data_IF_476405808426
#
_entry.id   IF_476405808426
#
_cell.length_a   1.000
_cell.length_b   1.000
_cell.length_c   1.000
_cell.angle_alpha   90.00
_cell.angle_beta   90.00
_cell.angle_gamma   90.00
#
_symmetry.space_group_name_H-M   'P 1'
#
loop_
_entity.id
_entity.type
_entity.pdbx_description
1 polymer ?
#
# COMPACT_ATOMS: atom_id res chain seq x y z
N UNK A 1 22.65 7.81 25.41
CA UNK A 1 20.94 8.56 25.34
C UNK A 1 21.25 10.05 26.11
N UNK A 2 20.50 10.59 25.72
CA UNK A 2 20.11 11.98 26.42
C UNK A 2 19.32 11.79 28.16
N UNK A 3 19.50 12.41 29.36
CA UNK A 3 19.28 11.69 30.57
C UNK A 3 17.73 12.12 30.65
N UNK A 4 17.02 12.78 29.42
CA UNK A 4 15.67 12.48 29.40
C UNK A 4 14.83 11.39 29.20
N UNK A 5 15.73 10.80 27.98
CA UNK A 5 15.10 9.94 27.46
C UNK A 5 14.98 8.33 28.44
N UNK A 6 16.09 8.21 29.25
CA UNK A 6 16.56 7.47 30.10
C UNK A 6 15.13 7.36 31.59
N UNK A 7 15.12 8.63 31.82
CA UNK A 7 13.97 9.23 32.85
C UNK A 7 12.40 8.87 32.79
N UNK A 8 12.35 9.04 31.01
CA UNK A 8 10.84 8.43 30.41
C UNK A 8 10.61 6.70 30.49
N UNK A 9 11.69 6.32 30.01
CA UNK A 9 11.51 4.77 30.64
C UNK A 9 11.04 4.38 31.90
N UNK A 10 11.71 4.85 33.23
CA UNK A 10 11.48 4.68 33.97
C UNK A 10 10.12 5.02 34.56
N UNK A 11 10.06 6.34 34.22
CA UNK A 11 8.44 6.88 34.89
C UNK A 11 7.15 6.14 33.86
N UNK A 12 7.52 5.20 32.86
CA UNK A 12 6.85 4.43 31.94
C UNK A 12 7.52 3.24 32.03
N UNK A 13 7.38 2.40 33.52
CA UNK A 13 8.01 1.06 33.41
C UNK A 13 6.26 0.14 32.57
N UNK A 14 5.39 0.68 32.32
CA UNK A 14 4.66 -0.02 32.06
C UNK A 14 4.72 -0.80 30.86
N UNK A 15 6.07 -0.14 29.56
CA UNK A 15 6.06 0.16 28.64
C UNK A 15 6.67 -2.00 28.16
N UNK A 16 7.37 -2.20 29.91
CA UNK A 16 8.37 -3.36 29.76
C UNK A 16 7.10 -4.70 29.96
N UNK A 17 5.92 -4.53 30.39
CA UNK A 17 5.00 -5.15 30.75
C UNK A 17 4.09 -5.32 29.67
N UNK A 18 3.60 -4.22 28.64
CA UNK A 18 3.06 -4.10 27.53
C UNK A 18 3.86 -4.97 26.00
N UNK A 19 5.50 -4.44 26.05
CA UNK A 19 6.10 -5.21 25.40
C UNK A 19 6.49 -6.37 25.54
N UNK A 20 5.55 -7.27 25.99
CA UNK A 20 6.28 -8.68 26.32
C UNK A 20 5.99 -9.83 24.86
N UNK A 21 5.16 -9.10 24.09
CA UNK A 21 5.31 -10.10 22.73
C UNK A 21 6.11 -9.52 21.70
N UNK A 22 7.72 -9.86 21.43
CA UNK A 22 8.70 -9.43 20.43
C UNK A 22 8.90 -10.86 19.88
N UNK A 23 8.31 -10.87 18.85
CA UNK A 23 8.53 -12.26 17.90
C UNK A 23 9.59 -12.07 16.84
N UNK A 24 10.27 -10.77 16.56
CA UNK A 24 11.39 -10.39 15.29
C UNK A 24 12.69 -10.61 15.95
N UNK A 25 13.14 -11.05 17.03
CA UNK A 25 14.40 -11.38 17.25
C UNK A 25 14.87 -13.53 17.87
N UNK A 26 13.64 -14.14 17.29
CA UNK A 26 13.35 -14.96 17.93
C UNK A 26 14.81 -15.85 17.76
N UNK A 27 15.30 -16.44 18.33
CA UNK A 27 16.56 -17.17 18.35
C UNK A 27 15.95 -19.02 19.18
N UNK A 28 16.46 -19.79 17.76
CA UNK A 28 16.62 -20.80 18.33
C UNK A 28 17.48 -21.33 18.59
N UNK A 29 17.99 -21.70 19.92
CA UNK A 29 18.86 -22.09 20.75
C UNK A 29 18.54 -23.93 20.61
N UNK A 30 19.15 -24.79 20.24
CA UNK A 30 19.32 -26.11 20.82
C UNK A 30 19.68 -26.29 21.94
N UNK A 31 20.05 -25.95 23.01
CA UNK A 31 20.55 -25.98 24.55
C UNK A 31 19.43 -25.61 25.32
N UNK A 32 17.89 -24.71 24.78
CA UNK A 32 16.88 -24.29 25.53
C UNK A 32 15.88 -25.45 25.55
N UNK A 33 16.31 -26.01 26.93
CA UNK A 33 14.71 -26.58 27.41
C UNK A 33 13.29 -26.07 27.31
N UNK A 34 12.85 -24.98 26.59
CA UNK A 34 11.78 -24.59 26.31
C UNK A 34 10.93 -24.55 25.19
N UNK A 35 9.85 -25.06 24.82
CA UNK A 35 9.00 -25.29 23.37
C UNK A 35 8.19 -23.53 23.14
N UNK A 36 8.83 -22.99 23.44
CA UNK A 36 8.31 -21.96 23.02
C UNK A 36 9.42 -20.56 22.73
N UNK A 37 9.96 -20.29 20.98
CA UNK A 37 11.12 -19.75 20.79
C UNK A 37 10.29 -18.11 20.81
N UNK A 38 11.75 -17.65 21.89
CA UNK A 38 11.34 -16.37 22.34
C UNK A 38 12.63 -15.68 22.48
N UNK A 39 12.23 -14.42 22.07
CA UNK A 39 13.17 -13.30 21.81
C UNK A 39 14.00 -13.31 23.57
N UNK A 40 15.57 -13.42 23.45
CA UNK A 40 16.19 -13.13 25.07
C UNK A 40 15.80 -11.72 25.36
N UNK A 41 15.57 -11.42 26.42
CA UNK A 41 14.96 -10.14 26.95
C UNK A 41 16.16 -8.78 27.15
N UNK A 42 17.60 -9.89 27.11
CA UNK A 42 19.31 -9.38 27.05
C UNK A 42 18.88 -8.29 25.23
N UNK A 43 18.37 -8.94 24.83
CA UNK A 43 18.67 -8.85 23.09
C UNK A 43 17.78 -7.19 23.19
N UNK A 44 16.38 -7.59 23.54
CA UNK A 44 15.31 -6.55 23.27
C UNK A 44 15.86 -5.07 24.18
N UNK A 45 17.02 -5.36 25.37
CA UNK A 45 16.94 -4.24 26.34
C UNK A 45 18.06 -3.59 25.86
N UNK A 46 19.23 -4.66 24.95
CA UNK A 46 20.39 -4.62 23.93
C UNK A 46 19.94 -3.02 23.05
N UNK A 47 18.83 -3.25 22.39
CA UNK A 47 18.32 -2.41 21.12
C UNK A 47 17.85 -1.25 21.83
N UNK A 48 17.07 -1.23 22.89
CA UNK A 48 16.24 -0.31 23.61
C UNK A 48 17.50 0.63 23.89
N UNK A 49 18.52 0.10 24.40
CA UNK A 49 19.50 1.06 25.18
C UNK A 49 21.01 1.26 24.46
N UNK A 50 20.91 0.69 22.84
CA UNK A 50 21.84 0.88 22.11
C UNK A 50 21.99 2.28 21.08
N UNK A 51 23.22 2.73 21.25
CA UNK A 51 23.14 3.98 20.05
C UNK A 51 23.71 3.69 18.83
N UNK A 52 23.67 2.45 19.12
CA UNK A 52 24.68 1.90 17.30
C UNK A 52 23.43 1.35 16.62
N UNK A 53 22.75 0.50 17.66
CA UNK A 53 21.37 -0.89 17.00
C UNK A 53 20.00 -0.33 17.11
N UNK A 54 19.85 1.28 16.99
CA UNK A 54 18.79 1.31 16.76
C UNK A 54 18.00 1.16 15.89
N UNK A 55 16.55 0.84 16.08
CA UNK A 55 15.34 0.53 14.49
C UNK A 55 15.75 1.89 13.91
N UNK A 56 15.91 1.43 12.66
CA UNK A 56 15.97 2.41 10.95
C UNK A 56 14.42 3.07 11.27
N UNK A 57 13.81 2.71 11.83
CA UNK A 57 12.06 3.43 11.99
C UNK A 57 12.32 4.59 13.15
N UNK A 58 13.46 4.28 14.13
CA UNK A 58 13.64 5.84 15.07
C UNK A 58 14.40 6.66 14.69
N UNK A 59 15.50 6.09 13.77
CA UNK A 59 16.53 6.89 13.17
C UNK A 59 15.75 7.75 12.21
N UNK A 60 14.36 7.26 11.09
CA UNK A 60 13.85 7.56 10.39
C UNK A 60 12.93 9.12 10.97
N UNK A 61 12.09 8.74 11.80
CA UNK A 61 11.18 9.64 12.63
C UNK A 61 12.11 10.42 13.51
N UNK A 62 13.08 10.62 14.05
CA UNK A 62 14.32 11.21 14.51
C UNK A 62 14.90 12.70 13.91
N UNK A 63 14.75 11.94 12.29
CA UNK A 63 15.01 12.77 11.56
C UNK A 63 13.93 13.43 10.64
N UNK A 64 12.66 12.70 10.91
CA UNK A 64 11.44 13.81 10.23
C UNK A 64 10.95 14.49 10.99
N UNK A 65 11.53 16.11 10.93
CA UNK A 65 11.25 16.60 11.51
C UNK A 65 10.65 18.02 10.62
N UNK A 66 9.35 18.49 10.36
CA UNK A 66 8.71 18.89 10.04
C UNK A 66 8.66 20.53 10.56
N UNK A 67 10.06 21.02 9.94
CA UNK A 67 9.74 22.85 10.71
C UNK A 67 8.76 23.42 9.39
N UNK A 68 8.20 24.40 9.71
CA UNK A 68 7.15 25.30 8.80
C UNK A 68 8.52 26.41 8.42
N UNK A 69 9.20 26.58 9.43
CA UNK A 69 10.35 28.02 8.93
C UNK A 69 11.05 27.22 8.19
N UNK A 70 11.54 25.81 7.63
CA UNK A 70 12.40 25.15 6.73
C UNK A 70 12.05 26.51 5.32
N UNK A 71 12.89 27.35 5.39
CA UNK A 71 12.57 27.89 3.99
C UNK A 71 12.81 27.05 2.77
N UNK A 72 13.13 25.55 2.38
CA UNK A 72 13.37 24.96 1.07
C UNK A 72 11.67 24.16 0.95
N UNK A 73 10.90 23.97 2.11
CA UNK A 73 9.51 23.50 2.02
C UNK A 73 8.20 24.91 1.35
N UNK A 74 8.61 25.74 2.07
CA UNK A 74 7.91 26.84 1.89
C UNK A 74 8.04 27.59 0.27
N UNK A 75 9.19 27.45 -0.08
CA UNK A 75 9.57 27.78 -1.88
C UNK A 75 9.26 26.59 -2.27
N UNK A 76 9.54 25.00 -1.86
CA UNK A 76 8.69 23.65 -3.09
C UNK A 76 7.18 24.44 -3.64
N UNK A 77 6.20 24.35 -2.08
CA UNK A 77 5.05 24.61 -2.42
C UNK A 77 4.98 26.01 -2.93
N UNK A 78 5.20 26.93 -2.89
CA UNK A 78 5.31 28.14 -3.80
C UNK A 78 4.34 27.86 -5.47
N UNK A 79 5.62 26.71 -5.61
CA UNK A 79 6.09 26.40 -6.91
C UNK A 79 4.80 25.79 -7.42
N UNK A 80 4.15 25.11 -6.62
CA UNK A 80 3.12 23.87 -6.51
C UNK A 80 2.01 24.56 -7.34
N UNK A 81 1.65 25.64 -7.15
CA UNK A 81 0.44 26.63 -7.70
C UNK A 81 0.85 27.10 -9.19
N UNK A 82 2.01 26.59 -9.48
CA UNK A 82 2.53 27.37 -10.61
C UNK A 82 1.93 26.09 -11.83
N UNK A 83 1.49 26.68 -13.34
CA UNK A 83 1.10 26.23 -14.26
C UNK A 83 1.63 24.89 -14.81
N UNK A 84 2.85 24.99 -14.90
CA UNK A 84 3.35 23.70 -15.30
C UNK A 84 3.45 22.78 -14.37
N UNK A 85 3.02 22.24 -13.14
CA UNK A 85 2.72 21.29 -11.97
C UNK A 85 1.43 20.89 -12.62
N UNK A 86 0.69 21.86 -12.93
CA UNK A 86 -0.85 21.86 -12.69
C UNK A 86 -1.09 21.08 -14.07
N UNK A 87 -0.66 21.43 -15.16
CA UNK A 87 -0.39 20.70 -16.07
C UNK A 87 0.00 19.50 -16.32
N UNK A 88 1.03 18.89 -15.62
CA UNK A 88 2.17 17.57 -15.43
C UNK A 88 0.62 16.82 -14.88
N UNK A 89 -0.43 17.15 -14.17
CA UNK A 89 -1.50 16.50 -13.51
C UNK A 89 -2.23 16.06 -14.09
N UNK A 90 -2.71 16.98 -15.22
CA UNK A 90 -3.78 16.80 -16.09
C UNK A 90 -3.33 15.91 -17.33
N UNK A 91 -1.59 15.96 -17.57
CA UNK A 91 -1.08 14.77 -18.49
C UNK A 91 -1.21 13.43 -18.17
N UNK A 92 -1.01 13.19 -16.84
CA UNK A 92 -1.42 12.04 -16.63
C UNK A 92 -2.53 10.81 -16.76
N UNK A 93 -3.38 11.41 -17.74
CA UNK A 93 -4.43 10.70 -18.24
C UNK A 93 -3.65 10.17 -19.23
N UNK A 94 -2.77 10.71 -20.24
CA UNK A 94 -2.18 10.50 -21.75
C UNK A 94 -1.09 9.60 -21.75
N UNK A 95 -0.86 9.33 -20.23
CA UNK A 95 0.50 8.75 -19.98
C UNK A 95 -0.35 7.05 -20.09
N UNK A 96 -1.56 6.90 -20.00
CA UNK A 96 -2.43 5.88 -19.61
C UNK A 96 -2.75 5.60 -20.95
N UNK A 97 -2.55 6.00 -22.10
CA UNK A 97 -3.19 5.86 -23.32
C UNK A 97 -2.12 5.49 -24.50
N UNK A 98 -0.98 5.78 -24.32
CA UNK A 98 0.45 5.03 -24.60
C UNK A 98 0.79 3.30 -24.75
N UNK A 99 -0.11 2.97 -24.06
CA UNK A 99 -0.45 1.01 -23.89
C UNK A 99 -1.48 0.90 -23.64
N UNK A 100 -2.00 -0.48 -24.89
CA UNK A 100 -3.22 -1.30 -24.74
C UNK A 100 -3.81 -1.60 -23.57
N UNK A 101 -4.61 -1.13 -23.58
CA UNK A 101 -5.45 -1.71 -21.76
C UNK A 101 -6.53 -2.43 -22.42
N UNK A 102 -6.98 -3.42 -21.45
CA UNK A 102 -8.34 -4.01 -21.45
C UNK A 102 -9.53 -2.87 -20.51
N UNK A 103 -10.33 -2.63 -20.91
CA UNK A 103 -11.46 -1.73 -20.32
C UNK A 103 -12.24 -2.71 -19.12
N UNK A 104 -12.64 -2.10 -18.08
CA UNK A 104 -13.41 -2.89 -17.09
C UNK A 104 -14.73 -2.35 -16.94
N UNK A 105 -15.89 -3.33 -17.04
CA UNK A 105 -16.74 -3.41 -16.88
C UNK A 105 -17.19 -1.62 -15.74
N UNK A 106 -18.26 -1.04 -16.18
CA UNK A 106 -18.65 0.19 -15.44
C UNK A 106 -19.17 -0.29 -13.99
N UNK A 107 -17.74 0.22 -12.95
CA UNK A 107 -18.15 -0.28 -11.62
C UNK A 107 -19.43 -0.04 -10.78
N UNK A 108 -20.12 -1.39 -10.28
CA UNK A 108 -21.23 -1.29 -9.66
C UNK A 108 -21.65 0.08 -8.57
N UNK A 109 -22.92 0.42 -8.15
CA UNK A 109 -22.99 1.63 -6.95
C UNK A 109 -23.13 0.49 -6.10
N UNK A 110 -22.44 0.81 -4.82
CA UNK A 110 -22.35 -0.18 -4.02
C UNK A 110 -23.75 0.68 -2.61
N UNK A 111 -25.24 0.13 -2.51
CA UNK A 111 -26.18 0.44 -1.87
C UNK A 111 -25.97 0.05 -0.03
N UNK A 112 -25.18 -0.79 0.27
CA UNK A 112 -24.97 -0.86 1.85
C UNK A 112 -24.52 0.45 2.54
N UNK A 113 -25.46 0.10 3.74
CA UNK A 113 -25.05 1.81 4.65
C UNK A 113 -23.61 1.73 5.05
N UNK A 114 -23.33 3.09 4.63
CA UNK A 114 -21.68 3.08 5.57
C UNK A 114 -21.01 2.55 6.46
N UNK A 115 -22.05 3.13 7.84
CA UNK A 115 -21.71 2.54 9.14
C UNK A 115 -21.67 0.96 9.07
N UNK A 116 -23.04 0.47 8.41
CA UNK A 116 -22.58 -1.15 8.29
C UNK A 116 -21.69 -2.09 7.70
N UNK A 117 -20.98 -1.41 6.72
CA UNK A 117 -19.95 -1.89 5.99
C UNK A 117 -18.73 -1.58 7.23
N UNK A 118 -18.58 -0.39 7.67
CA UNK A 118 -17.47 -0.04 8.70
C UNK A 118 -17.03 -1.00 9.69
N UNK A 119 -18.58 -1.45 10.00
CA UNK A 119 -19.02 -2.30 11.47
C UNK A 119 -18.64 -3.70 11.01
N UNK A 120 -18.61 -3.84 10.17
CA UNK A 120 -18.75 -5.40 9.35
C UNK A 120 -17.51 -6.03 8.69
N UNK A 121 -16.62 -4.67 8.44
CA UNK A 121 -14.95 -5.57 7.79
C UNK A 121 -14.32 -5.55 8.99
N UNK A 122 -14.14 -7.01 8.45
CA UNK A 122 -12.93 -7.93 9.25
C UNK A 122 -12.32 -8.04 7.71
N UNK A 123 -10.38 -8.65 8.70
CA UNK A 123 -10.01 -9.21 7.98
C UNK A 123 -10.15 -11.15 7.51
N UNK A 124 -10.58 -10.99 6.39
CA UNK A 124 -10.78 -12.66 5.93
C UNK A 124 -9.95 -13.39 5.52
N UNK A 125 -9.21 -14.27 5.96
CA UNK A 125 -8.12 -15.16 6.02
C UNK A 125 -8.37 -16.19 5.58
N UNK A 126 -9.55 -17.36 6.02
CA UNK A 126 -9.78 -18.31 5.04
C UNK A 126 -10.85 -18.05 4.01
N UNK A 127 -10.50 -18.12 2.40
CA UNK A 127 -10.90 -18.06 1.68
C UNK A 127 -11.51 -19.15 0.37
N UNK A 128 -12.27 -19.51 -0.03
CA UNK A 128 -13.01 -20.12 -0.43
C UNK A 128 -13.61 -20.56 -2.17
N UNK A 129 -13.36 -19.17 -2.96
CA UNK A 129 -14.36 -18.55 -3.68
C UNK A 129 -13.38 -17.34 -4.66
N UNK A 130 -13.40 -17.47 -5.83
CA UNK A 130 -13.15 -16.63 -6.94
C UNK A 130 -14.34 -15.36 -6.81
N UNK A 131 -13.98 -13.88 -7.45
CA UNK A 131 -14.76 -13.09 -7.36
C UNK A 131 -15.10 -12.87 -9.13
N UNK A 132 -16.04 -11.90 -9.62
CA UNK A 132 -16.06 -11.51 -11.17
C UNK A 132 -15.46 -10.17 -11.07
N UNK A 133 -15.11 -10.32 -12.89
CA UNK A 133 -14.51 -9.30 -13.14
C UNK A 133 -14.92 -7.55 -12.84
N UNK A 134 -16.75 -7.83 -12.81
CA UNK A 134 -17.67 -6.75 -11.82
C UNK A 134 -17.18 -6.25 -10.76
N UNK A 135 -16.74 -7.57 -9.87
CA UNK A 135 -16.59 -7.04 -8.12
C UNK A 135 -15.31 -6.23 -8.51
N UNK A 136 -14.24 -7.04 -8.93
CA UNK A 136 -12.88 -5.90 -9.46
C UNK A 136 -12.62 -4.83 -9.48
N UNK A 137 -13.87 -5.07 -10.85
CA UNK A 137 -13.90 -3.49 -11.64
C UNK A 137 -14.27 -2.66 -10.46
N UNK A 138 -15.38 -2.88 -9.18
CA UNK A 138 -16.05 -1.84 -8.08
C UNK A 138 -14.82 -1.63 -7.11
N UNK A 139 -14.26 -3.36 -6.71
CA UNK A 139 -13.10 -2.34 -5.94
C UNK A 139 -11.71 -1.75 -6.27
N UNK A 140 -11.43 -2.09 -7.57
CA UNK A 140 -10.55 -0.83 -8.17
C UNK A 140 -11.02 0.54 -7.94
N UNK A 141 -11.96 0.52 -8.25
CA UNK A 141 -12.93 2.28 -8.36
C UNK A 141 -12.41 2.77 -6.90
N UNK A 142 -13.03 1.91 -6.03
CA UNK A 142 -13.04 2.29 -4.36
C UNK A 142 -11.47 2.43 -3.70
N UNK A 143 -10.59 1.54 -4.81
CA UNK A 143 -9.17 1.53 -3.67
C UNK A 143 -8.40 3.09 -4.53
N UNK A 144 -8.65 3.18 -5.66
CA UNK A 144 -7.82 4.23 -6.48
C UNK A 144 -8.38 4.80 -7.55
N UNK A 145 -9.80 4.59 -8.47
CA UNK A 145 -9.99 5.02 -9.33
C UNK A 145 -10.58 6.36 -9.12
N UNK A 146 -10.89 6.85 -10.47
CA UNK A 146 -11.29 8.90 -10.36
C UNK A 146 -12.51 8.66 -10.09
N UNK A 147 -12.64 9.58 -9.26
CA UNK A 147 -14.16 9.69 -8.61
C UNK A 147 -14.71 11.34 -9.06
N UNK A 148 -13.58 12.11 -9.20
CA UNK A 148 -14.23 13.40 -9.63
C UNK A 148 -13.26 14.37 -10.45
N UNK A 149 -13.61 15.73 -10.96
CA UNK A 149 -12.33 16.56 -11.42
C UNK A 149 -12.72 18.25 -10.93
N UNK A 150 -11.41 18.53 -11.23
CA UNK A 150 -11.10 20.25 -10.67
C UNK A 150 -10.64 20.74 -12.04
N UNK A 151 -11.62 20.85 -12.47
CA UNK A 151 -11.54 21.72 -14.11
C UNK A 151 -10.54 23.22 -13.58
N UNK A 152 -9.36 23.50 -14.67
CA UNK A 152 -8.24 24.18 -14.67
C UNK A 152 -8.86 25.86 -14.90
N UNK A 153 -8.46 26.82 -14.12
CA UNK A 153 -8.89 28.17 -14.49
C UNK A 153 -7.90 28.62 -16.32
N UNK A 154 -6.87 27.94 -16.65
CA UNK A 154 -6.74 28.56 -18.05
C UNK A 154 -6.71 26.63 -18.70
N UNK A 155 -7.37 25.92 -19.29
CA UNK A 155 -7.08 24.58 -19.61
C UNK A 155 -5.92 24.77 -21.34
N UNK A 156 -5.51 23.69 -21.01
CA UNK A 156 -4.36 23.29 -22.68
C UNK A 156 -5.19 22.55 -23.23
N UNK A 157 -5.28 22.58 -25.18
CA UNK A 157 -5.70 21.87 -25.57
C UNK A 157 -5.63 20.13 -25.03
N UNK A 158 -4.77 19.27 -24.30
CA UNK A 158 -4.61 18.16 -23.58
C UNK A 158 -4.81 18.17 -22.09
N UNK A 159 -5.24 19.47 -21.58
CA UNK A 159 -5.20 19.38 -20.21
C UNK A 159 -6.05 20.58 -19.67
N UNK A 160 -7.02 19.99 -19.66
CA UNK A 160 -8.71 20.64 -19.19
C UNK A 160 -8.61 20.91 -17.37
N UNK A 161 -8.42 19.50 -16.80
CA UNK A 161 -9.07 19.19 -15.63
C UNK A 161 -7.78 17.96 -14.57
N UNK A 162 -7.96 18.67 -13.49
CA UNK A 162 -7.33 17.80 -12.82
C UNK A 162 -8.69 16.68 -12.60
N UNK A 163 -7.77 15.19 -12.50
CA UNK A 163 -9.25 14.43 -11.90
C UNK A 163 -8.36 13.67 -10.54
N UNK A 164 -9.93 13.87 -9.60
CA UNK A 164 -9.58 13.65 -8.27
C UNK A 164 -10.06 11.78 -8.34
N UNK A 165 -9.16 11.37 -7.26
CA UNK A 165 -8.82 9.84 -7.31
C UNK A 165 -10.14 9.53 -5.92
N UNK A 166 -10.75 8.36 -5.87
CA UNK A 166 -11.25 7.82 -4.32
C UNK A 166 -10.47 8.23 -2.93
N UNK A 167 -9.19 7.86 -3.19
CA UNK A 167 -8.07 8.54 -1.67
C UNK A 167 -7.75 9.54 -1.35
N UNK A 168 -7.02 9.92 -0.39
CA UNK A 168 -6.34 11.30 -0.56
C UNK A 168 -4.63 11.01 -0.76
N UNK A 169 -4.38 12.10 -1.30
CA UNK A 169 -2.66 12.13 -1.71
C UNK A 169 -2.36 13.17 -1.16
N UNK A 170 -0.72 13.19 -0.68
CA UNK A 170 -0.04 14.23 -0.41
C UNK A 170 -0.02 14.92 -1.51
N UNK A 171 -0.61 16.08 -1.23
CA UNK A 171 -0.11 17.24 -2.72
C UNK A 171 -0.74 16.45 -4.29
N UNK A 172 -2.05 15.67 -4.16
CA UNK A 172 -2.75 14.80 -5.12
C UNK A 172 -1.43 14.12 -6.33
N UNK A 173 -0.40 13.72 -5.37
CA UNK A 173 0.52 13.74 -6.84
C UNK A 173 0.82 11.99 -6.93
N UNK A 174 -0.12 11.26 -6.09
CA UNK A 174 -0.95 9.70 -6.12
C UNK A 174 0.37 8.94 -6.72
N UNK A 175 1.76 8.90 -6.03
CA UNK A 175 3.05 8.00 -6.26
C UNK A 175 3.15 6.45 -6.22
N UNK A 176 1.42 6.28 -5.71
CA UNK A 176 1.72 4.50 -5.50
C UNK A 176 0.86 4.17 -6.75
N UNK A 177 1.06 3.03 -7.41
CA UNK A 177 0.83 2.63 -8.27
C UNK A 177 0.50 0.70 -7.94
N UNK A 178 -0.80 0.77 -8.82
CA UNK A 178 -2.20 -0.57 -8.37
C UNK A 178 -1.63 -1.69 -8.71
N UNK A 179 -0.80 -2.99 -8.97
CA UNK A 179 -0.68 -3.82 -9.38
C UNK A 179 -1.87 -4.65 -9.13
N UNK A 180 -2.32 -5.65 -9.73
CA UNK A 180 -3.10 -7.01 -9.81
C UNK A 180 -2.78 -7.98 -10.45
N UNK A 181 -2.42 -9.10 -9.10
CA UNK A 181 -2.04 -10.65 -9.56
C UNK A 181 -3.56 -11.07 -9.44
N UNK A 182 -3.82 -11.75 -10.82
CA UNK A 182 -5.22 -12.41 -10.58
C UNK A 182 -4.89 -13.77 -10.95
N UNK A 183 -6.04 -14.81 -10.49
CA UNK A 183 -5.93 -16.37 -10.97
C UNK A 183 -7.23 -16.80 -10.59
N UNK A 184 -7.83 -16.64 -9.94
CA UNK A 184 -9.38 -17.03 -9.82
C UNK A 184 -10.51 -15.53 -10.13
N UNK A 185 -10.46 -14.55 -11.16
CA UNK A 185 -11.40 -13.56 -11.34
C UNK A 185 -12.02 -13.98 -13.08
N UNK A 186 -13.22 -14.07 -12.81
CA UNK A 186 -13.99 -14.57 -14.03
C UNK A 186 -14.28 -13.63 -15.02
N UNK A 187 -14.28 -13.98 -15.96
CA UNK A 187 -13.44 -12.90 -17.22
C UNK A 187 -12.67 -12.55 -17.06
N UNK A 188 -11.53 -12.51 -16.22
CA UNK A 188 -10.52 -11.99 -16.80
C UNK A 188 -9.16 -13.49 -16.68
N UNK A 189 -8.55 -13.22 -17.61
CA UNK A 189 -7.06 -14.59 -17.88
C UNK A 189 -6.44 -14.45 -16.73
N UNK A 190 -5.98 -15.38 -16.69
CA UNK A 190 -4.76 -15.46 -15.27
C UNK A 190 -3.43 -14.55 -15.59
N UNK A 191 -3.01 -13.55 -14.37
CA UNK A 191 -2.03 -12.75 -15.10
C UNK A 191 -1.52 -11.78 -14.27
N UNK A 192 -0.74 -10.84 -14.67
CA UNK A 192 -0.28 -9.38 -13.65
C UNK A 192 -0.64 -8.34 -14.41
N UNK A 193 -1.56 -7.66 -13.92
CA UNK A 193 -1.70 -6.75 -14.39
C UNK A 193 -1.56 -5.18 -13.65
N UNK A 194 -1.75 -3.74 -14.11
CA UNK A 194 -1.28 -2.25 -13.83
C UNK A 194 -2.56 -2.10 -14.09
N UNK A 195 -3.29 -1.38 -12.91
CA UNK A 195 -4.55 -0.14 -12.64
C UNK A 195 -3.97 0.82 -13.51
N UNK A 196 -5.24 1.56 -14.70
CA UNK A 196 -5.16 2.30 -15.04
C UNK A 196 -6.16 3.26 -14.58
N UNK A 197 -5.72 4.13 -13.76
CA UNK A 197 -7.62 4.81 -12.93
C UNK A 197 -7.99 5.87 -13.78
N UNK A 198 -7.76 6.33 -14.63
CA UNK A 198 -7.93 7.67 -15.76
C UNK A 198 -8.74 7.09 -16.61
N UNK A 199 -8.61 5.94 -17.02
CA UNK A 199 -9.10 4.98 -18.23
C UNK A 199 -10.15 4.12 -17.33
N UNK A 200 -10.25 3.80 -16.49
CA UNK A 200 -10.79 2.66 -15.64
C UNK A 200 -10.75 1.37 -16.41
N UNK A 201 -9.40 0.84 -16.22
CA UNK A 201 -8.79 -0.02 -17.57
C UNK A 201 -7.83 -0.94 -16.58
N UNK A 202 -7.02 -1.93 -17.53
CA UNK A 202 -6.28 -2.59 -16.43
C UNK A 202 -5.31 -3.02 -17.65
N UNK A 203 -3.48 -3.08 -17.79
CA UNK A 203 -2.94 -3.13 -18.59
C UNK A 203 -2.02 -4.54 -18.40
N UNK A 204 -2.03 -5.10 -19.28
CA UNK A 204 -1.68 -6.58 -18.69
C UNK A 204 0.04 -6.57 -18.65
N UNK A 205 0.81 -6.58 -18.12
CA UNK A 205 2.34 -6.53 -17.33
C UNK A 205 2.57 -8.27 -17.87
N UNK A 206 2.03 -9.41 -16.97
CA UNK A 206 2.46 -10.34 -17.07
C UNK A 206 1.24 -11.47 -17.79
N UNK A 207 0.95 -12.36 -19.28
CA UNK A 207 0.39 -13.24 -19.09
C UNK A 207 0.84 -14.68 -18.45
N UNK A 208 -0.48 -15.09 -17.92
CA UNK A 208 0.00 -16.23 -16.98
C UNK A 208 0.97 -16.29 -15.95
N UNK A 209 1.24 -17.41 -15.07
CA UNK A 209 2.11 -18.09 -14.18
C UNK A 209 1.35 -19.30 -13.51
N UNK A 210 2.14 -20.14 -12.65
CA UNK A 210 2.38 -21.00 -12.22
C UNK A 210 1.73 -21.28 -10.77
N UNK A 211 0.62 -21.98 -10.07
CA UNK A 211 0.32 -21.57 -9.01
C UNK A 211 1.37 -21.80 -7.71
N UNK A 212 1.89 -22.26 -8.19
CA UNK A 212 3.20 -22.04 -7.38
C UNK A 212 3.98 -20.90 -7.02
N UNK A 213 3.81 -20.00 -8.08
CA UNK A 213 4.43 -18.68 -7.79
C UNK A 213 3.58 -17.74 -7.05
N UNK A 214 1.87 -17.89 -6.44
CA UNK A 214 1.61 -17.58 -5.57
C UNK A 214 2.30 -17.93 -4.25
N UNK A 215 2.30 -19.10 -3.84
CA UNK A 215 2.85 -19.37 -2.92
C UNK A 215 4.29 -18.34 -2.47
N UNK A 216 5.13 -18.03 -3.33
CA UNK A 216 6.30 -17.50 -3.12
C UNK A 216 6.14 -15.69 -3.07
N UNK A 217 4.45 -15.28 -3.24
CA UNK A 217 4.21 -14.32 -2.99
C UNK A 217 4.29 -13.94 -1.28
N UNK A 218 3.26 -14.84 -0.92
CA UNK A 218 2.89 -14.17 0.74
C UNK A 218 2.85 -15.51 1.51
N UNK A 219 3.59 -16.56 1.47
CA UNK A 219 3.45 -18.30 2.00
C UNK A 219 3.57 -17.88 3.26
N UNK A 220 3.35 -17.20 4.28
CA UNK A 220 3.22 -16.54 5.74
C UNK A 220 1.95 -16.68 6.22
N UNK A 221 1.94 -17.95 7.30
CA UNK A 221 1.20 -18.32 8.52
C UNK A 221 -0.27 -18.91 7.90
N UNK A 222 -1.18 -19.07 8.24
CA UNK A 222 -2.44 -19.81 7.84
C UNK A 222 -3.50 -19.48 6.84
N UNK A 223 -2.70 -18.02 5.68
CA UNK A 223 -3.42 -17.82 4.67
C UNK A 223 -3.00 -18.65 3.50
N UNK A 224 -3.92 -19.45 2.91
CA UNK A 224 -3.82 -19.95 1.48
C UNK A 224 -4.07 -19.05 0.46
N UNK A 225 -3.30 -18.48 -0.05
CA UNK A 225 -3.32 -17.24 -0.87
C UNK A 225 -3.96 -17.87 -2.16
N UNK A 226 -3.90 -19.35 -2.70
CA UNK A 226 -4.22 -19.89 -4.00
C UNK A 226 -5.56 -20.24 -3.63
N UNK A 227 -5.83 -20.30 -2.39
CA UNK A 227 -7.65 -20.09 -2.31
C UNK A 227 -8.27 -18.72 -2.75
N UNK A 228 -7.52 -17.41 -2.82
CA UNK A 228 -8.32 -16.35 -3.03
C UNK A 228 -8.63 -15.96 -4.05
N UNK A 229 -8.96 -14.81 -4.35
CA UNK A 229 -8.68 -14.53 -5.99
C UNK A 229 -8.26 -13.75 -6.83
N UNK A 230 -7.63 -12.73 -6.92
CA UNK A 230 -6.72 -11.92 -6.50
C UNK A 230 -5.56 -11.55 -5.35
N UNK A 231 -4.58 -10.59 -6.04
CA UNK A 231 -3.66 -9.85 -5.01
C UNK A 231 -3.43 -8.58 -5.30
N UNK A 232 -3.48 -7.35 -4.63
CA UNK A 232 -3.20 -5.98 -4.50
C UNK A 232 -1.44 -5.68 -3.98
N UNK A 233 -0.95 -5.35 -4.74
CA UNK A 233 0.85 -4.72 -4.65
C UNK A 233 0.63 -3.39 -5.00
N UNK A 234 1.09 -2.53 -4.09
CA UNK A 234 1.11 -1.34 -3.77
C UNK A 234 2.54 -0.97 -4.26
N UNK A 235 3.08 0.12 -5.41
CA UNK A 235 4.03 0.16 -6.04
C UNK A 235 4.02 1.68 -5.51
N UNK A 236 5.29 2.22 -4.52
CA UNK A 236 5.51 3.69 -4.60
C UNK A 236 6.98 3.98 -5.25
N UNK A 237 6.68 4.76 -6.42
CA UNK A 237 7.62 5.65 -6.97
C UNK A 237 8.34 6.81 -6.35
N UNK A 238 9.34 6.49 -5.41
CA UNK A 238 9.72 7.76 -4.69
C UNK A 238 10.21 9.23 -5.64
N UNK A 239 10.24 9.45 -6.34
CA UNK A 239 10.63 10.97 -7.53
C UNK A 239 9.55 11.63 -7.76
N UNK A 240 8.08 10.52 -7.72
CA UNK A 240 6.84 11.22 -7.94
C UNK A 240 6.84 12.51 -7.01
N UNK A 241 6.58 12.28 -5.49
CA UNK A 241 6.44 12.94 -4.54
C UNK A 241 7.97 13.89 -3.45
N UNK A 242 8.99 12.76 -3.71
CA UNK A 242 10.37 13.51 -3.24
C UNK A 242 10.59 14.81 -3.77
N UNK A 243 10.28 15.21 -5.15
CA UNK A 243 11.15 16.40 -4.87
C UNK A 243 10.04 17.85 -4.25
N UNK A 244 8.99 17.12 -3.68
CA UNK A 244 8.03 18.27 -3.09
C UNK A 244 8.67 17.68 -1.59
N UNK A 245 8.15 17.04 -1.12
CA UNK A 245 8.41 16.67 0.03
C UNK A 245 9.95 15.52 0.82
N UNK A 246 10.99 15.95 0.28
CA UNK A 246 11.88 15.19 0.35
C UNK A 246 11.66 13.58 0.84
N UNK A 247 12.56 13.27 2.18
CA UNK A 247 12.11 12.06 2.72
C UNK A 247 10.69 11.64 3.31
N UNK A 248 10.18 13.27 3.39
CA UNK A 248 9.09 12.63 3.90
C UNK A 248 7.61 12.43 3.00
N UNK A 249 8.39 12.46 1.41
CA UNK A 249 7.31 11.70 0.66
C UNK A 249 6.91 9.94 0.94
N UNK A 250 8.09 8.97 1.50
CA UNK A 250 7.60 8.12 1.65
C UNK A 250 6.94 7.78 2.82
N UNK A 251 6.71 8.73 4.18
CA UNK A 251 5.87 8.73 4.95
C UNK A 251 4.35 8.79 4.18
N UNK A 252 4.15 9.98 3.55
CA UNK A 252 2.90 9.76 2.77
C UNK A 252 2.54 8.79 1.74
N UNK A 253 3.19 8.17 1.14
CA UNK A 253 3.38 7.35 0.46
C UNK A 253 2.61 6.11 0.90
N UNK A 254 2.95 5.39 2.02
CA UNK A 254 2.97 4.70 3.36
C UNK A 254 1.04 5.17 3.65
N UNK A 255 1.02 6.19 4.03
CA UNK A 255 -0.31 6.71 4.35
C UNK A 255 -1.55 6.42 3.01
N UNK A 256 -0.65 6.96 1.91
CA UNK A 256 -1.97 6.36 0.77
C UNK A 256 -1.94 5.43 0.64
N UNK A 257 -1.10 4.27 0.12
CA UNK A 257 -1.35 3.14 0.07
C UNK A 257 -2.47 2.14 1.20
N UNK A 258 -2.24 2.56 2.72
CA UNK A 258 -2.92 2.76 3.77
C UNK A 258 -4.61 2.94 3.54
N UNK A 259 -4.90 3.84 2.88
CA UNK A 259 -5.41 5.02 2.20
C UNK A 259 -7.04 3.77 1.10
N UNK A 260 -5.45 3.42 0.40
CA UNK A 260 -6.14 2.76 -1.25
C UNK A 260 -6.40 1.45 -0.63
N UNK A 261 -5.80 0.31 0.57
CA UNK A 261 -6.03 -0.84 0.73
C UNK A 261 -7.37 -0.55 1.51
N UNK A 262 -7.35 0.34 2.29
CA UNK A 262 -8.53 0.15 2.86
C UNK A 262 -9.75 0.73 2.55
N UNK A 263 -10.22 1.34 1.42
CA UNK A 263 -11.18 1.41 0.30
C UNK A 263 -11.66 0.39 -0.60
N UNK A 264 -10.34 -0.37 -0.93
CA UNK A 264 -10.72 -1.71 -1.15
C UNK A 264 -11.49 -2.58 -0.59
N UNK A 265 -10.71 -3.12 0.15
CA UNK A 265 -11.25 -3.75 1.38
C UNK A 265 -13.08 -3.24 2.23
N UNK A 266 -12.89 -1.88 2.34
CA UNK A 266 -14.51 -1.67 2.60
C UNK A 266 -15.59 -1.97 0.97
N UNK A 267 -15.10 -1.48 0.07
CA UNK A 267 -15.46 -1.95 -1.37
C UNK A 267 -15.68 -3.57 -1.57
N UNK A 268 -14.95 -4.29 -1.21
CA UNK A 268 -14.86 -5.98 -0.99
C UNK A 268 -15.98 -6.07 0.30
N UNK A 269 -15.99 -5.78 1.17
CA UNK A 269 -16.60 -5.94 2.70
C UNK A 269 -18.15 -5.90 1.72
N UNK A 270 -18.63 -4.81 1.31
CA UNK A 270 -19.82 -4.45 1.00
C UNK A 270 -20.53 -5.55 -0.22
N UNK A 271 -19.57 -6.13 -0.81
CA UNK A 271 -19.53 -6.73 -2.09
C UNK A 271 -20.39 -8.01 -1.48
N UNK A 272 -20.08 -8.20 0.21
CA UNK A 272 -19.87 -10.02 0.82
C UNK A 272 -18.76 -10.70 -0.02
N UNK A 273 -17.68 -9.71 -0.04
CA UNK A 273 -16.44 -10.35 -0.41
C UNK A 273 -15.58 -9.93 0.47
N UNK A 274 -14.24 -10.45 0.79
CA UNK A 274 -13.23 -9.95 2.41
C UNK A 274 -12.09 -9.67 1.38
N UNK A 275 -10.98 -9.17 2.24
CA UNK A 275 -9.39 -8.71 1.63
C UNK A 275 -8.87 -8.87 3.07
N UNK A 276 -7.27 -9.24 3.40
CA UNK A 276 -6.35 -9.35 4.26
C UNK A 276 -5.36 -8.17 3.83
N UNK A 277 -4.85 -7.86 4.34
CA UNK A 277 -3.77 -7.23 4.42
C UNK A 277 -2.83 -8.04 5.01
N UNK A 278 -1.14 -8.45 4.11
CA UNK A 278 -0.27 -9.57 4.63
C UNK A 278 0.98 -8.88 4.42
N UNK A 279 1.70 -8.69 6.20
CA UNK A 279 2.63 -8.38 6.00
C UNK A 279 3.96 -8.75 5.79
N UNK A 280 3.69 -10.33 5.69
CA UNK A 280 4.74 -11.29 5.87
C UNK A 280 4.33 -11.41 3.91
N UNK A 281 5.08 -10.81 2.97
CA UNK A 281 5.39 -11.01 1.76
C UNK A 281 6.82 -10.95 1.15
N UNK A 282 7.15 -11.68 0.07
CA UNK A 282 8.35 -11.84 -0.95
C UNK A 282 8.81 -10.76 -1.45
N UNK A 283 8.68 -9.19 -0.95
CA UNK A 283 8.93 -7.73 -1.50
C UNK A 283 10.21 -7.98 -2.54
N UNK A 284 10.98 -8.95 -2.02
CA UNK A 284 12.10 -8.88 -3.60
C UNK A 284 11.68 -10.02 -4.57
N UNK A 285 11.09 -11.23 -4.36
CA UNK A 285 10.54 -11.76 -5.27
C UNK A 285 9.29 -10.75 -6.46
N UNK A 286 8.51 -10.17 -5.16
CA UNK A 286 7.25 -9.17 -6.33
C UNK A 286 8.04 -8.46 -6.84
N UNK A 287 9.37 -7.70 -6.41
CA UNK A 287 9.64 -6.72 -7.54
C UNK A 287 10.46 -7.19 -8.48
N UNK A 288 11.11 -8.33 -8.87
CA UNK A 288 11.68 -9.00 -9.90
C UNK A 288 10.49 -9.82 -10.89
N UNK A 289 9.47 -9.82 -10.19
CA UNK A 289 8.24 -10.64 -10.83
C UNK A 289 7.66 -9.06 -11.41
N UNK A 290 7.07 -8.27 -11.26
CA UNK A 290 7.11 -6.68 -11.97
C UNK A 290 8.27 -6.02 -12.97
N UNK A 291 9.36 -6.61 -12.66
CA UNK A 291 10.42 -6.28 -13.30
C UNK A 291 10.33 -4.81 -12.90
N UNK A 292 10.72 -4.44 -11.77
CA UNK A 292 10.89 -3.35 -11.30
C UNK A 292 12.26 -2.99 -10.39
N UNK A 293 12.55 -1.79 -9.89
CA UNK A 293 14.47 -2.05 -9.55
C UNK A 293 14.46 -1.94 -8.30
N UNK A 294 13.38 -2.02 -7.21
CA UNK A 294 13.59 -2.11 -5.77
C UNK A 294 14.32 -0.73 -5.49
N UNK A 295 14.71 0.50 -6.05
CA UNK A 295 15.22 1.36 -5.41
C UNK A 295 14.67 2.75 -5.83
N UNK A 296 14.10 3.05 -6.66
CA UNK A 296 13.11 4.24 -7.04
C UNK A 296 11.82 3.56 -7.10
N UNK A 297 11.45 2.17 -7.53
CA UNK A 297 10.25 1.41 -7.48
C UNK A 297 10.42 0.80 -6.27
N UNK A 298 9.31 0.51 -5.33
CA UNK A 298 9.22 -0.18 -4.22
C UNK A 298 7.70 -0.57 -3.57
N UNK A 299 7.73 -2.09 -3.65
CA UNK A 299 6.85 -2.67 -3.35
C UNK A 299 6.49 -2.29 -1.89
N UNK A 300 5.78 -1.41 -1.08
CA UNK A 300 5.49 -1.20 0.15
C UNK A 300 4.46 -1.59 0.64
N UNK A 301 3.32 -2.55 0.15
CA UNK A 301 2.29 -2.90 0.79
C UNK A 301 1.23 -4.56 -0.03
N UNK A 302 0.62 -5.17 0.74
CA UNK A 302 0.30 -6.07 -0.32
C UNK A 302 -1.46 -6.52 0.80
N UNK A 303 -2.10 -6.77 -0.03
CA UNK A 303 -3.62 -7.45 0.60
C UNK A 303 -3.81 -8.18 -0.84
N UNK A 304 -4.44 -9.29 -0.32
CA UNK A 304 -5.45 -10.24 -0.53
C UNK A 304 -7.07 -9.76 0.07
N UNK A 305 -7.44 -10.62 -1.96
CA UNK A 305 -8.43 -10.95 -1.62
C UNK A 305 -9.58 -12.18 -2.13
N UNK A 306 -11.08 -12.05 -2.19
CA UNK A 306 -11.73 -12.87 -2.42
C UNK A 306 -12.73 -13.42 -1.33
N UNK A 307 -13.83 -14.58 -2.06
CA UNK A 307 -14.79 -14.65 -0.80
C UNK A 307 -14.52 -15.64 0.19
N UNK A 308 -15.44 -15.87 1.15
CA UNK A 308 -14.97 -16.59 2.44
C UNK A 308 -15.65 -17.81 1.60
N UNK A 309 -15.39 -19.21 2.80
CA UNK A 309 -16.05 -20.18 2.86
C UNK A 309 -17.27 -19.93 3.17
#
# INVERSE_FOLDING_TARGET
>A
MKKESQKYYEDHAYYNDIVTLNTQYTMASPYVDTTVVKTPESVIKGIYHSRYNRFTSEDYLLNFRADNRYFGFAMGVSRFSNRDALLSFASKKTAEEALPSIKLPKPKRIKAAFSAVMESRRSLRNFGGGMSLQELSTVLLHSCGVTGKMMLNEPEQDAEAIYLRSQASGGGFYPVTLYIVAWNVDGLERGIYEYYPYHHSIRCVREGFELEELRNLAGFGDIKIENSAFCFIYVYNLYINSHKYGDAGAAYAFIEAGEMAFGAQLSATALGCGGCDIGGYEKRYIEKMLKIDGLSEQVIHFTIFGKGE
#
